data_IF_490599776483
#
_entry.id   IF_490599776483
#
_cell.length_a   1.000
_cell.length_b   1.000
_cell.length_c   1.000
_cell.angle_alpha   90.00
_cell.angle_beta   90.00
_cell.angle_gamma   90.00
#
_symmetry.space_group_name_H-M   'P 1'
#
loop_
_entity.id
_entity.type
_entity.pdbx_description
1 polymer ?
#
# COMPACT_ATOMS: atom_id res chain seq x y z
N UNK A 1 8.43 -16.16 32.09
CA UNK A 1 7.09 -16.43 31.08
C UNK A 1 6.29 -15.23 30.92
N UNK A 2 5.15 -15.40 29.84
CA UNK A 2 4.13 -14.56 29.03
C UNK A 2 4.85 -13.10 28.37
N UNK A 3 4.61 -12.48 26.87
CA UNK A 3 4.06 -13.57 26.02
C UNK A 3 3.97 -12.37 25.10
N UNK A 4 4.66 -12.81 23.34
CA UNK A 4 5.24 -12.40 23.02
C UNK A 4 4.21 -10.73 22.53
N UNK A 5 5.25 -10.13 22.18
CA UNK A 5 4.26 -8.67 21.64
C UNK A 5 4.39 -9.25 20.09
N UNK A 6 3.81 -9.82 19.92
CA UNK A 6 2.94 -10.58 18.37
C UNK A 6 1.83 -9.75 18.26
N UNK A 7 2.24 -8.67 17.94
CA UNK A 7 1.23 -7.09 16.72
C UNK A 7 0.87 -8.09 16.01
N UNK A 8 0.21 -8.46 15.41
CA UNK A 8 0.01 -9.17 14.19
C UNK A 8 0.25 -8.48 12.90
N UNK A 9 1.06 -8.90 12.54
CA UNK A 9 1.59 -8.59 10.99
C UNK A 9 1.26 -9.08 9.97
N UNK A 10 0.41 -8.34 9.84
CA UNK A 10 -0.64 -8.64 8.35
C UNK A 10 0.53 -8.53 7.29
N UNK A 11 0.68 -9.53 6.56
CA UNK A 11 1.42 -9.38 5.15
C UNK A 11 0.20 -9.74 4.19
N UNK A 12 0.71 -8.45 3.21
CA UNK A 12 -0.52 -7.97 2.39
C UNK A 12 0.32 -7.87 0.69
N UNK A 13 -0.12 -9.90 -0.15
CA UNK A 13 0.83 -8.80 -1.09
C UNK A 13 -0.54 -8.03 -2.34
N UNK A 14 0.25 -7.03 -2.71
CA UNK A 14 -0.40 -6.40 -3.30
C UNK A 14 0.46 -6.13 -5.16
N UNK A 15 -0.45 -6.50 -5.71
CA UNK A 15 -0.09 -6.49 -7.37
C UNK A 15 -0.97 -5.32 -7.89
N UNK A 16 -0.54 -4.26 -8.35
CA UNK A 16 -1.12 -2.56 -8.99
C UNK A 16 -0.63 -3.20 -10.36
N UNK A 17 -1.20 -3.20 -12.07
CA UNK A 17 -1.22 -3.10 -12.69
C UNK A 17 -1.32 -1.23 -13.17
N UNK A 18 -0.43 -0.69 -13.38
CA UNK A 18 -0.12 0.42 -13.78
C UNK A 18 -1.16 0.99 -15.06
N UNK A 19 -1.98 1.51 -14.53
CA UNK A 19 -2.66 1.86 -16.18
C UNK A 19 -2.28 2.94 -16.84
N UNK A 20 -2.97 2.54 -18.14
CA UNK A 20 -2.61 3.48 -19.31
C UNK A 20 -2.29 4.74 -19.06
N UNK A 21 -1.83 5.87 -19.23
CA UNK A 21 -1.48 7.16 -18.87
C UNK A 21 -0.37 7.74 -19.28
N UNK A 22 0.09 8.83 -18.67
CA UNK A 22 1.12 9.46 -18.56
C UNK A 22 2.09 9.06 -18.38
N UNK A 23 3.26 9.31 -19.23
CA UNK A 23 5.00 8.45 -19.23
C UNK A 23 5.36 7.99 -17.59
N UNK A 24 5.15 9.21 -16.78
CA UNK A 24 5.71 9.06 -15.56
C UNK A 24 3.86 9.16 -14.79
N UNK A 25 3.90 8.20 -13.90
CA UNK A 25 2.81 7.81 -12.78
C UNK A 25 3.63 7.91 -12.00
N UNK A 26 2.62 8.85 -10.72
CA UNK A 26 3.32 8.39 -9.36
C UNK A 26 2.33 7.40 -8.60
N UNK A 27 3.32 6.48 -8.13
CA UNK A 27 2.44 5.57 -7.60
C UNK A 27 2.59 5.52 -5.71
N UNK A 28 1.52 6.07 -5.17
CA UNK A 28 1.71 6.28 -3.66
C UNK A 28 0.99 5.12 -2.89
N UNK A 29 1.12 4.77 -2.25
CA UNK A 29 1.52 3.53 -0.89
C UNK A 29 1.08 4.16 0.09
N UNK A 30 0.04 4.22 0.84
CA UNK A 30 -0.07 4.89 1.92
C UNK A 30 -1.10 3.37 2.68
N UNK A 31 -0.81 3.82 3.84
CA UNK A 31 -1.17 2.84 5.36
C UNK A 31 -1.94 3.32 6.03
N UNK A 32 -3.56 3.61 6.67
CA UNK A 32 -3.91 4.17 7.29
C UNK A 32 -4.47 3.41 7.90
N UNK A 33 -3.86 3.66 9.31
CA UNK A 33 -4.09 2.82 11.05
C UNK A 33 -5.51 3.06 11.48
N UNK A 34 -6.38 1.85 11.84
CA UNK A 34 -7.48 2.69 12.53
C UNK A 34 -7.64 3.78 13.27
N UNK A 35 -6.46 4.38 13.88
CA UNK A 35 -6.43 5.20 14.71
C UNK A 35 -6.58 6.44 13.76
N UNK A 36 -6.77 6.67 12.52
CA UNK A 36 -7.23 7.66 11.75
C UNK A 36 -5.44 8.19 11.16
N UNK A 37 -3.86 7.32 11.00
CA UNK A 37 -3.32 8.36 11.10
C UNK A 37 -2.51 7.35 9.98
N UNK A 38 -2.11 8.06 8.83
CA UNK A 38 -1.47 7.69 7.45
C UNK A 38 -0.30 7.56 7.48
N UNK A 39 0.42 6.67 6.80
CA UNK A 39 1.72 6.77 6.77
C UNK A 39 2.17 6.16 5.18
N UNK A 40 2.90 7.00 4.66
CA UNK A 40 3.40 6.59 3.44
C UNK A 40 4.29 5.57 3.46
N UNK A 41 4.27 4.40 3.39
CA UNK A 41 5.37 3.25 2.73
C UNK A 41 5.68 3.01 2.15
N UNK A 42 5.75 3.46 0.40
CA UNK A 42 5.68 3.65 -0.80
C UNK A 42 5.54 4.92 -1.60
N UNK A 43 6.71 5.35 -2.30
CA UNK A 43 6.44 6.41 -3.08
C UNK A 43 7.45 6.19 -4.22
N UNK A 44 6.91 5.90 -5.92
CA UNK A 44 7.89 5.60 -6.93
C UNK A 44 6.70 6.57 -7.85
N UNK A 45 8.35 6.63 -8.61
CA UNK A 45 7.92 6.80 -10.39
C UNK A 45 7.25 5.56 -11.19
N UNK A 46 6.68 5.16 -12.03
CA UNK A 46 6.21 3.67 -12.71
C UNK A 46 5.66 4.50 -13.97
N UNK A 47 6.31 3.67 -14.70
CA UNK A 47 5.75 3.80 -16.68
C UNK A 47 4.42 3.27 -16.62
N UNK A 48 3.55 3.41 -17.49
CA UNK A 48 2.13 2.74 -17.95
C UNK A 48 2.47 1.62 -18.63
N UNK A 49 1.77 0.31 -18.42
CA UNK A 49 1.61 -1.18 -18.63
C UNK A 49 2.64 -1.89 -17.24
N UNK A 50 3.33 -0.99 -17.00
CA UNK A 50 3.92 -1.93 -15.64
C UNK A 50 3.01 -2.90 -14.35
N UNK A 51 3.71 -3.48 -14.24
CA UNK A 51 2.84 -4.31 -13.01
C UNK A 51 3.83 -4.33 -11.81
N UNK A 52 3.29 -3.23 -10.57
CA UNK A 52 4.07 -3.18 -9.68
C UNK A 52 4.00 -4.63 -8.65
N UNK A 53 4.47 -5.08 -8.25
CA UNK A 53 3.85 -5.99 -7.23
C UNK A 53 5.16 -5.87 -5.61
N UNK A 54 4.03 -6.01 -4.62
CA UNK A 54 4.81 -6.48 -3.83
C UNK A 54 4.42 -6.85 -2.22
N UNK A 55 5.36 -7.22 -1.27
CA UNK A 55 4.56 -8.01 -0.11
C UNK A 55 4.65 -6.65 1.01
N UNK A 56 3.72 -6.29 1.64
CA UNK A 56 3.49 -4.67 2.36
C UNK A 56 2.97 -5.37 3.66
N UNK A 57 3.95 -5.49 4.54
CA UNK A 57 3.96 -5.84 6.23
C UNK A 57 3.33 -4.72 7.18
N UNK A 58 2.09 -4.84 7.10
CA UNK A 58 1.47 -4.06 8.09
C UNK A 58 1.13 -4.74 9.63
N UNK A 59 1.48 -3.88 10.60
CA UNK A 59 1.00 -4.24 12.04
C UNK A 59 -0.17 -3.61 12.60
N UNK A 60 -1.02 -4.74 13.28
CA UNK A 60 -2.32 -4.83 13.53
C UNK A 60 -3.88 -4.04 12.15
N UNK A 61 -5.04 -3.95 12.85
CA UNK A 61 -5.86 -3.59 11.47
C UNK A 61 -5.67 -2.07 11.00
N UNK A 62 -5.89 -2.14 9.70
CA UNK A 62 -5.62 -0.75 9.07
C UNK A 62 -6.48 -1.05 7.78
N UNK A 63 -5.83 0.08 6.63
CA UNK A 63 -6.66 0.15 5.15
C UNK A 63 -5.11 0.46 4.68
N UNK A 64 -4.93 0.09 3.54
CA UNK A 64 -3.61 0.05 2.79
C UNK A 64 -4.60 0.91 1.24
N UNK A 65 -4.46 2.10 0.98
CA UNK A 65 -4.50 2.62 0.08
C UNK A 65 -3.09 3.08 -1.31
N UNK A 66 -3.99 2.68 -1.96
CA UNK A 66 -3.21 2.86 -3.26
C UNK A 66 -3.25 3.92 -4.18
N UNK A 67 -2.59 4.97 -4.22
CA UNK A 67 -2.94 6.12 -5.33
C UNK A 67 -1.72 6.22 -6.21
N UNK A 68 -2.66 6.90 -7.86
CA UNK A 68 -1.88 6.90 -9.21
C UNK A 68 -2.17 7.91 -9.59
N UNK A 69 -0.93 9.01 -9.55
CA UNK A 69 -1.15 10.62 -9.47
C UNK A 69 -1.75 11.41 -9.07
N UNK A 70 -1.88 10.94 -7.72
CA UNK A 70 -2.65 11.70 -6.07
C UNK A 70 -4.23 10.99 -6.61
N UNK A 71 -4.83 9.92 -7.51
CA UNK A 71 -6.22 9.20 -7.50
C UNK A 71 -5.97 8.02 -7.12
N UNK A 72 -6.97 7.82 -5.78
CA UNK A 72 -7.06 6.28 -5.48
C UNK A 72 -7.48 5.31 -6.60
N UNK A 73 -6.36 4.38 -6.95
CA UNK A 73 -7.17 3.19 -7.57
C UNK A 73 -7.48 2.15 -6.83
N UNK A 74 -7.20 1.62 -5.78
CA UNK A 74 -7.30 0.73 -4.94
C UNK A 74 -6.94 0.83 -3.51
N UNK A 75 -7.74 -0.49 -2.62
CA UNK A 75 -8.08 -0.06 -1.34
C UNK A 75 -8.41 -1.69 -0.70
N UNK A 76 -7.44 -2.32 0.13
CA UNK A 76 -7.17 -3.38 1.03
C UNK A 76 -7.45 -2.98 2.50
N UNK A 77 -7.93 -3.43 2.92
CA UNK A 77 -8.28 -3.82 4.29
C UNK A 77 -7.88 -5.01 4.97
N UNK A 78 -7.40 -4.50 6.04
CA UNK A 78 -6.47 -6.37 6.79
C UNK A 78 -6.52 -5.67 8.17
#
# INVERSE_FOLDING_TARGET
>A
DDDAAGGIVNSLDIRVPIPAGQRNQRLQIVVRSESGSTQEVYSGVHQPGETFSRTIQARGHGTLLVFINDVKIKEYRF
#
